data_IF_406669525653
#
_entry.id   IF_406669525653
#
_cell.length_a   1.000
_cell.length_b   1.000
_cell.length_c   1.000
_cell.angle_alpha   90.00
_cell.angle_beta   90.00
_cell.angle_gamma   90.00
#
_symmetry.space_group_name_H-M   'P 1'
#
loop_
_entity.id
_entity.type
_entity.pdbx_description
1 polymer ?
#
# COMPACT_ATOMS: atom_id res chain seq x y z
N UNK A 1 -8.27 -26.49 -0.74
CA UNK A 1 -7.31 -25.50 -0.83
C UNK A 1 -7.26 -24.47 -1.13
N UNK A 2 -8.44 -23.88 -1.88
CA UNK A 2 -8.78 -22.99 -2.65
C UNK A 2 -9.28 -21.95 -1.65
N UNK A 3 -10.38 -22.20 -0.77
CA UNK A 3 -10.83 -21.72 1.23
C UNK A 3 -9.80 -21.08 1.32
N UNK A 4 -8.90 -21.80 1.67
CA UNK A 4 -7.24 -21.62 2.89
C UNK A 4 -6.60 -20.29 2.54
N UNK A 5 -6.98 -19.71 1.23
CA UNK A 5 -5.84 -19.20 0.44
C UNK A 5 -7.18 -17.41 0.56
N UNK A 6 -8.37 -17.76 0.13
CA UNK A 6 -9.55 -16.77 0.60
C UNK A 6 -9.47 -16.21 1.80
N UNK A 7 -9.30 -17.52 2.81
CA UNK A 7 -9.33 -16.73 4.34
C UNK A 7 -7.96 -15.67 4.86
N UNK A 8 -6.84 -16.60 3.98
CA UNK A 8 -5.88 -15.25 4.53
C UNK A 8 -5.64 -14.38 3.86
N UNK A 9 -6.17 -13.90 2.42
CA UNK A 9 -6.37 -13.19 1.62
C UNK A 9 -7.48 -12.28 2.28
N UNK A 10 -8.75 -12.77 3.19
CA UNK A 10 -10.10 -11.70 4.01
C UNK A 10 -9.24 -11.12 5.24
N UNK A 11 -8.10 -11.99 5.96
CA UNK A 11 -7.35 -11.71 7.05
C UNK A 11 -6.32 -10.65 7.00
N UNK A 12 -5.91 -11.06 5.76
CA UNK A 12 -5.19 -9.58 5.25
C UNK A 12 -5.71 -8.48 4.91
N UNK A 13 -6.41 -8.24 4.30
CA UNK A 13 -7.61 -7.45 4.68
C UNK A 13 -7.88 -6.65 5.59
N UNK A 14 -8.15 -7.75 6.67
CA UNK A 14 -8.40 -7.59 8.07
C UNK A 14 -7.22 -6.53 8.43
N UNK A 15 -5.91 -6.78 9.02
CA UNK A 15 -4.74 -6.64 9.49
C UNK A 15 -4.17 -5.44 8.85
N UNK A 16 -3.93 -5.45 7.39
CA UNK A 16 -3.89 -4.02 6.50
C UNK A 16 -4.67 -3.55 5.95
N UNK A 17 -4.91 -2.45 6.01
CA UNK A 17 -5.71 -1.61 5.03
C UNK A 17 -5.31 -1.53 3.44
N UNK A 18 -7.07 -1.82 2.48
CA UNK A 18 -6.96 -2.13 1.54
C UNK A 18 -6.01 -0.87 0.68
N UNK A 19 -5.90 0.66 1.67
CA UNK A 19 -5.16 1.59 0.78
C UNK A 19 -3.91 1.27 0.95
N UNK A 20 -3.31 0.38 2.55
CA UNK A 20 -2.01 -0.11 2.20
C UNK A 20 -1.58 -0.60 0.85
N UNK A 21 -2.13 -1.86 0.60
CA UNK A 21 -1.99 -2.51 -0.76
C UNK A 21 -1.88 -2.10 -1.20
N UNK A 22 -3.14 -1.41 -2.04
CA UNK A 22 -3.26 -0.16 -3.12
C UNK A 22 -1.81 0.41 -3.25
N UNK A 23 -1.20 1.37 -2.52
CA UNK A 23 -0.15 2.14 -2.38
C UNK A 23 1.30 1.46 -2.81
N UNK A 24 1.31 0.11 -1.78
CA UNK A 24 2.41 -0.86 -2.22
C UNK A 24 2.58 -1.03 -3.71
N UNK A 25 1.57 -1.62 -3.81
CA UNK A 25 1.36 -2.09 -5.66
C UNK A 25 1.72 -0.80 -6.42
N UNK A 26 1.33 0.18 -6.30
CA UNK A 26 1.85 1.86 -7.01
C UNK A 26 3.14 1.66 -7.10
N UNK A 27 3.90 1.86 -5.71
CA UNK A 27 4.97 1.55 -5.31
C UNK A 27 6.07 0.93 -6.84
N UNK A 28 5.59 -0.40 -6.48
CA UNK A 28 6.24 -1.50 -6.96
C UNK A 28 5.70 -0.92 -8.34
N UNK A 29 4.38 -0.35 -8.99
CA UNK A 29 4.56 -0.42 -10.30
C UNK A 29 5.47 1.28 -10.83
N UNK A 30 5.67 2.17 -9.90
CA UNK A 30 6.47 3.24 -9.82
C UNK A 30 8.05 3.30 -10.12
N UNK A 31 8.61 1.51 -9.83
CA UNK A 31 9.63 1.23 -9.44
C UNK A 31 10.11 0.09 -10.67
N UNK A 32 9.29 -0.27 -10.82
CA UNK A 32 9.40 -1.45 -11.92
C UNK A 32 9.16 -1.22 -13.61
N UNK A 33 8.13 0.01 -13.42
CA UNK A 33 7.21 -0.04 -14.35
C UNK A 33 8.44 0.58 -15.78
N UNK A 34 7.63 0.24 -16.99
CA UNK A 34 8.43 1.06 -18.30
C UNK A 34 8.23 2.27 -18.16
N UNK A 35 7.77 3.28 -17.19
CA UNK A 35 7.47 4.50 -17.40
C UNK A 35 8.60 5.14 -16.75
N UNK A 36 9.16 6.46 -17.26
CA UNK A 36 9.46 7.65 -15.81
C UNK A 36 8.26 8.56 -15.59
N UNK A 37 8.27 8.53 -14.48
CA UNK A 37 7.23 9.05 -13.79
C UNK A 37 7.87 10.48 -13.66
N UNK A 38 6.70 11.99 -13.70
CA UNK A 38 7.32 13.46 -13.46
C UNK A 38 8.36 12.90 -12.39
N UNK A 39 9.08 13.84 -11.43
CA UNK A 39 9.88 14.44 -10.46
C UNK A 39 8.90 14.57 -10.05
N UNK A 40 7.92 15.72 -9.67
CA UNK A 40 6.86 16.31 -8.88
C UNK A 40 5.58 15.30 -8.21
N UNK A 41 5.48 14.50 -9.04
CA UNK A 41 4.46 13.26 -9.12
C UNK A 41 4.86 11.94 -8.03
N UNK A 42 6.38 11.63 -8.23
CA UNK A 42 6.90 11.06 -7.75
C UNK A 42 7.27 11.63 -6.09
N UNK A 43 7.72 12.48 -5.94
CA UNK A 43 7.97 12.88 -4.57
C UNK A 43 6.39 13.16 -3.84
N UNK A 44 5.25 13.61 -4.76
CA UNK A 44 4.14 13.86 -3.88
C UNK A 44 3.59 11.95 -3.48
N UNK A 45 3.95 11.68 -4.84
CA UNK A 45 3.58 9.76 -4.22
C UNK A 45 4.05 9.42 -3.03
N UNK A 46 5.60 9.94 -2.81
CA UNK A 46 6.63 8.99 -1.89
C UNK A 46 6.17 9.73 -0.55
N UNK A 47 6.05 11.12 -0.38
CA UNK A 47 5.33 11.85 0.55
C UNK A 47 4.05 11.33 1.56
N UNK A 48 3.01 11.08 0.29
CA UNK A 48 1.71 10.68 0.78
C UNK A 48 1.75 9.46 1.39
N UNK A 49 2.25 8.10 0.63
CA UNK A 49 2.88 7.22 0.83
C UNK A 49 3.25 6.84 2.47
N UNK A 50 4.65 8.13 2.89
CA UNK A 50 5.11 7.72 4.13
C UNK A 50 4.07 8.29 4.88
N UNK A 51 3.09 9.08 4.87
CA UNK A 51 2.22 10.01 5.68
C UNK A 51 1.24 8.96 5.90
N UNK A 52 0.17 8.19 4.94
CA UNK A 52 -0.08 7.00 5.05
C UNK A 52 -0.27 5.74 6.02
N UNK A 53 1.24 5.34 5.58
CA UNK A 53 2.05 4.22 6.65
C UNK A 53 2.48 4.95 8.08
N UNK A 54 2.67 6.10 8.39
CA UNK A 54 2.75 6.58 9.42
C UNK A 54 1.91 6.54 10.48
N UNK A 55 0.64 6.68 9.66
CA UNK A 55 -0.38 6.98 10.05
C UNK A 55 -1.47 5.58 10.83
N UNK A 56 -1.25 4.40 9.76
CA UNK A 56 -1.60 3.16 9.82
C UNK A 56 -0.77 2.53 11.42
N UNK A 57 0.56 2.75 11.18
CA UNK A 57 1.32 2.23 12.84
C UNK A 57 1.36 3.09 13.59
N UNK A 58 1.00 4.02 14.00
CA UNK A 58 1.03 5.28 14.71
C UNK A 58 -0.74 4.91 15.60
N UNK A 59 -1.45 4.77 14.64
CA UNK A 59 -3.09 4.69 14.77
C UNK A 59 -2.92 3.39 15.96
N UNK A 60 -3.43 4.35 17.09
CA UNK A 60 -4.28 3.00 18.04
C UNK A 60 -5.60 2.57 17.66
N UNK A 61 -5.28 1.11 17.90
CA UNK A 61 -6.64 0.48 17.84
C UNK A 61 -7.42 1.32 19.06
N UNK A 62 -8.78 1.64 18.29
CA UNK A 62 -10.25 2.11 19.45
C UNK A 62 -10.69 1.02 19.69
#
# INVERSE_FOLDING_TARGET
MKEKIVDRILKLFEVKSLVTVGLTVCMALLLFGPYEPPAEALGLFCTSYGAIITYFFTRKEG
#
